data_IF_910182178650
#
_entry.id   IF_910182178650
#
_cell.length_a   1.000
_cell.length_b   1.000
_cell.length_c   1.000
_cell.angle_alpha   90.00
_cell.angle_beta   90.00
_cell.angle_gamma   90.00
#
_symmetry.space_group_name_H-M   'P 1'
#
loop_
_entity.id
_entity.type
_entity.pdbx_description
1 polymer ?
#
# COMPACT_ATOMS: atom_id res chain seq x y z
N UNK A 1 -18.51 -12.14 7.45
CA UNK A 1 -17.78 -10.91 8.40
C UNK A 1 -16.82 -10.11 7.26
N UNK A 2 -17.42 -8.85 8.22
CA UNK A 2 -17.12 -7.29 7.21
C UNK A 2 -15.50 -6.56 8.31
N UNK A 3 -14.52 -6.90 7.95
CA UNK A 3 -13.92 -6.24 8.57
C UNK A 3 -13.33 -4.73 7.74
N UNK A 4 -13.74 -3.28 8.62
CA UNK A 4 -13.75 -2.56 8.57
C UNK A 4 -12.43 -1.83 8.74
N UNK A 5 -11.63 -0.87 7.94
CA UNK A 5 -10.50 -0.16 8.24
C UNK A 5 -10.80 1.77 8.05
N UNK A 6 -11.45 2.40 9.29
CA UNK A 6 -11.99 3.29 8.69
C UNK A 6 -10.78 4.41 8.48
N UNK A 7 -10.71 5.68 8.12
CA UNK A 7 -9.55 6.35 7.48
C UNK A 7 -10.81 8.05 7.27
N UNK A 8 -9.74 9.26 7.38
CA UNK A 8 -10.56 10.06 8.03
C UNK A 8 -10.93 10.62 6.35
N UNK A 9 -10.60 10.26 5.63
CA UNK A 9 -11.28 10.16 4.06
C UNK A 9 -12.71 9.84 4.09
N UNK A 10 -12.83 8.32 3.99
CA UNK A 10 -13.83 7.18 4.30
C UNK A 10 -13.59 5.71 4.90
N UNK A 11 -14.83 5.20 5.01
CA UNK A 11 -13.73 3.41 5.80
C UNK A 11 -13.42 2.62 4.17
N UNK A 12 -12.67 2.07 4.78
CA UNK A 12 -11.99 1.05 3.43
C UNK A 12 -12.63 -0.31 4.15
N UNK A 13 -13.31 -1.51 2.93
CA UNK A 13 -13.75 -2.79 3.85
C UNK A 13 -12.48 -3.67 3.51
N UNK A 14 -11.93 -4.31 4.08
CA UNK A 14 -11.07 -5.43 3.86
C UNK A 14 -11.86 -6.76 3.29
N UNK A 15 -11.40 -6.43 1.66
CA UNK A 15 -12.24 -8.21 1.47
C UNK A 15 -11.98 -9.19 0.93
N UNK A 16 -10.59 -9.55 1.18
CA UNK A 16 -9.93 -11.05 1.55
C UNK A 16 -8.80 -10.79 1.74
N UNK A 17 -8.81 -11.76 2.36
CA UNK A 17 -6.94 -12.27 2.71
C UNK A 17 -6.46 -13.39 2.00
N UNK A 18 -5.68 -12.89 0.58
CA UNK A 18 -5.27 -13.91 -0.53
C UNK A 18 -3.90 -14.65 -0.19
N UNK A 19 -3.35 -15.65 0.05
CA UNK A 19 -2.18 -16.79 0.33
C UNK A 19 -1.45 -16.43 -1.05
N UNK A 20 -0.19 -16.08 -1.42
CA UNK A 20 0.15 -15.82 -3.14
C UNK A 20 1.85 -16.26 -2.34
N UNK A 21 2.21 -17.40 -2.16
CA UNK A 21 3.20 -18.19 -1.97
C UNK A 21 4.54 -18.01 -3.15
N UNK A 22 4.19 -17.92 -4.30
CA UNK A 22 4.76 -17.24 -5.20
C UNK A 22 5.21 -15.55 -5.56
N UNK A 23 4.73 -15.17 -4.91
CA UNK A 23 5.12 -13.34 -4.86
C UNK A 23 5.63 -13.22 -4.06
N UNK A 24 7.14 -12.71 -4.41
CA UNK A 24 8.24 -11.97 -3.21
C UNK A 24 8.00 -11.22 -1.70
N UNK A 25 6.73 -10.81 -1.85
CA UNK A 25 6.35 -9.89 -0.73
C UNK A 25 4.95 -10.11 -0.49
N UNK A 26 4.42 -9.73 0.56
CA UNK A 26 2.90 -9.22 1.20
C UNK A 26 2.71 -8.12 -0.05
N UNK A 27 1.31 -7.70 -0.07
CA UNK A 27 0.72 -6.46 -0.49
C UNK A 27 -0.40 -6.50 -0.40
N UNK A 28 -0.87 -4.46 -0.25
CA UNK A 28 -1.78 -4.28 -0.57
C UNK A 28 -2.33 -4.24 -1.70
N UNK A 29 -3.79 -4.48 -1.97
CA UNK A 29 -4.14 -3.92 -3.52
C UNK A 29 -5.23 -3.85 -3.03
N UNK A 30 -6.30 -2.82 -4.59
CA UNK A 30 -7.72 -3.16 -4.51
C UNK A 30 -8.42 -4.23 -4.99
N UNK A 31 -9.07 -4.51 -4.59
CA UNK A 31 -9.84 -5.80 -4.98
C UNK A 31 -10.18 -5.63 -6.62
N UNK A 32 -9.85 -6.42 -7.28
CA UNK A 32 -10.05 -7.07 -8.84
C UNK A 32 -8.28 -5.97 -9.48
N UNK A 33 -7.81 -5.77 -8.78
CA UNK A 33 -6.94 -5.09 -8.94
C UNK A 33 -5.33 -6.43 -8.36
N UNK A 34 -4.18 -6.06 -9.26
CA UNK A 34 -2.86 -6.80 -8.59
C UNK A 34 -1.73 -6.06 -8.25
N UNK A 35 -1.83 -4.58 -8.59
CA UNK A 35 -1.13 -3.48 -8.46
C UNK A 35 -0.93 -3.06 -6.76
N UNK A 36 0.32 -2.69 -6.00
CA UNK A 36 0.27 -3.14 -4.68
C UNK A 36 0.39 -1.28 -4.23
N UNK A 37 -0.57 -0.92 -3.24
CA UNK A 37 -0.49 0.35 -2.77
C UNK A 37 0.95 0.88 -1.87
N UNK A 38 0.74 2.00 -1.94
CA UNK A 38 1.57 2.69 -1.34
C UNK A 38 2.06 1.97 0.06
N UNK A 39 1.28 1.79 0.83
CA UNK A 39 1.55 1.13 2.15
C UNK A 39 1.69 -0.24 2.13
N UNK A 40 2.17 -1.46 0.80
CA UNK A 40 2.46 -2.81 0.61
C UNK A 40 3.54 -2.88 1.51
N UNK A 41 4.73 -1.95 1.51
CA UNK A 41 6.06 -2.23 1.78
C UNK A 41 5.58 -2.15 3.65
N UNK A 42 4.85 -1.53 4.09
CA UNK A 42 4.37 -1.12 5.55
C UNK A 42 3.56 -2.65 6.01
N UNK A 43 2.80 -2.93 4.89
CA UNK A 43 2.11 -4.40 5.09
C UNK A 43 3.29 -5.51 5.27
N UNK A 44 3.81 -5.16 3.95
CA UNK A 44 5.25 -7.04 4.03
C UNK A 44 5.58 -6.79 5.41
N UNK A 45 6.42 -5.57 5.90
CA UNK A 45 7.08 -5.68 7.49
C UNK A 45 6.30 -5.71 8.29
N UNK A 46 5.01 -5.59 8.62
CA UNK A 46 4.14 -5.77 9.08
C UNK A 46 3.74 -7.63 9.14
N UNK A 47 3.72 -7.84 8.19
CA UNK A 47 3.18 -9.56 8.02
C UNK A 47 4.51 -10.38 7.99
N UNK A 48 5.72 -9.91 7.80
CA UNK A 48 6.81 -10.77 8.19
C UNK A 48 7.94 -9.90 9.59
N UNK A 49 7.09 -9.47 9.96
CA UNK A 49 7.57 -8.80 11.56
C UNK A 49 6.61 -9.11 12.55
N UNK A 50 5.88 -8.67 13.45
CA UNK A 50 5.36 -8.33 14.64
C UNK A 50 3.98 -9.67 14.33
N UNK A 51 3.59 -9.84 13.20
CA UNK A 51 2.36 -10.56 12.34
C UNK A 51 3.01 -12.23 13.01
N UNK A 52 4.19 -12.81 12.67
CA UNK A 52 4.23 -13.66 12.98
C UNK A 52 4.56 -14.21 14.14
N UNK A 53 4.81 -13.21 15.24
CA UNK A 53 4.59 -13.77 16.61
C UNK A 53 3.17 -14.61 17.33
N UNK A 54 2.09 -14.76 16.51
CA UNK A 54 0.64 -14.91 16.78
C UNK A 54 0.16 -15.44 15.49
N UNK A 55 0.11 -15.37 14.34
CA UNK A 55 0.31 -16.38 13.05
C UNK A 55 1.45 -17.12 12.67
N UNK A 56 1.54 -18.43 12.73
CA UNK A 56 2.70 -19.16 12.36
C UNK A 56 2.56 -19.33 10.78
N UNK A 57 3.45 -19.50 10.04
CA UNK A 57 3.43 -20.32 8.85
C UNK A 57 2.68 -19.28 7.70
N UNK A 58 2.69 -17.94 7.96
CA UNK A 58 2.65 -16.91 6.87
C UNK A 58 3.43 -17.08 5.76
N UNK A 59 2.24 -16.98 4.57
CA UNK A 59 3.26 -16.78 2.95
C UNK A 59 3.02 -15.47 2.50
N UNK A 60 3.78 -14.94 1.79
CA UNK A 60 3.40 -13.60 1.07
C UNK A 60 2.11 -13.46 0.71
N UNK A 61 1.21 -12.68 1.13
CA UNK A 61 -0.30 -12.54 1.44
C UNK A 61 -0.37 -11.26 0.45
N UNK A 62 -2.00 -11.61 -0.04
CA UNK A 62 -2.19 -10.02 -0.96
C UNK A 62 -3.73 -9.85 0.03
N UNK A 63 -3.34 -8.33 0.70
CA UNK A 63 -4.40 -7.83 1.01
C UNK A 63 -5.45 -7.50 -0.02
N UNK A 64 -6.80 -7.70 0.18
CA UNK A 64 -7.82 -6.30 -1.02
C UNK A 64 -8.62 -6.30 -0.17
N UNK A 65 -8.50 -5.23 -0.87
CA UNK A 65 -9.14 -3.91 0.04
C UNK A 65 -10.35 -3.03 -1.27
N UNK A 66 -11.36 -2.65 -0.29
CA UNK A 66 -12.48 -1.87 -1.27
C UNK A 66 -11.72 -0.61 -1.77
N UNK A 67 -10.88 0.12 -1.57
CA UNK A 67 -10.21 1.22 -2.15
C UNK A 67 -8.99 1.18 -1.47
N UNK A 68 -8.39 2.35 -1.67
CA UNK A 68 -6.75 2.91 -1.15
C UNK A 68 -6.72 3.16 -0.50
N UNK A 69 -5.33 2.98 0.49
CA UNK A 69 -5.02 3.98 1.61
C UNK A 69 -3.75 4.30 1.46
N UNK A 70 -3.71 5.58 1.69
CA UNK A 70 -2.93 6.62 1.14
C UNK A 70 -1.87 6.84 2.50
N UNK A 71 -1.78 7.10 3.56
CA UNK A 71 -1.26 7.34 4.96
C UNK A 71 -1.65 6.89 6.27
N UNK A 72 -0.53 7.01 7.07
CA UNK A 72 -0.84 6.72 8.92
C UNK A 72 -0.75 5.14 9.01
N UNK A 73 -0.73 5.00 10.21
CA UNK A 73 -0.34 3.33 10.85
C UNK A 73 -1.99 3.27 11.42
N UNK A 74 -3.13 3.61 11.49
CA UNK A 74 -4.01 3.22 11.57
C UNK A 74 -4.69 2.06 11.20
N UNK A 75 -4.70 1.44 9.87
CA UNK A 75 -4.31 0.57 9.43
C UNK A 75 -4.48 -0.65 10.20
N UNK A 76 -3.06 -1.15 10.97
CA UNK A 76 -2.43 -2.02 11.49
C UNK A 76 -3.58 -3.01 12.36
N UNK A 77 -3.54 -2.34 13.38
CA UNK A 77 -5.22 -3.01 14.02
C UNK A 77 -5.81 -3.84 13.32
N UNK A 78 -6.55 -2.91 12.60
CA UNK A 78 -7.70 -3.67 12.18
C UNK A 78 -7.20 -5.34 11.05
N UNK A 79 -6.02 -4.96 10.70
CA UNK A 79 -5.06 -5.69 9.86
C UNK A 79 -5.14 -7.34 10.76
N UNK A 80 -4.29 -6.80 11.89
CA UNK A 80 -3.86 -7.58 13.12
C UNK A 80 -5.40 -8.55 13.18
N UNK A 81 -6.16 -8.01 13.34
CA UNK A 81 -7.92 -8.71 14.10
C UNK A 81 -8.21 -9.46 12.52
N UNK A 82 -8.11 -9.37 11.10
CA UNK A 82 -8.58 -10.07 10.01
C UNK A 82 -7.21 -11.04 9.84
N UNK A 83 -6.07 -10.64 10.09
CA UNK A 83 -5.28 -11.97 9.90
C UNK A 83 -5.46 -13.00 11.44
N UNK A 84 -5.81 -12.44 12.52
CA UNK A 84 -6.04 -12.91 13.19
C UNK A 84 -7.35 -13.74 13.77
N UNK A 85 -8.23 -13.70 13.03
CA UNK A 85 -9.52 -14.06 12.56
C UNK A 85 -9.27 -14.91 11.20
N UNK A 86 -9.02 -14.84 10.11
CA UNK A 86 -8.14 -15.98 9.08
C UNK A 86 -7.77 -17.45 9.43
N UNK A 87 -6.55 -16.76 10.13
CA UNK A 87 -5.42 -17.51 11.05
C UNK A 87 -6.81 -18.96 11.61
N UNK A 88 -7.50 -18.15 12.68
CA UNK A 88 -8.63 -19.13 13.43
C UNK A 88 -9.72 -20.31 12.24
N UNK A 89 -9.65 -19.55 11.11
CA UNK A 89 -10.66 -20.15 10.57
C UNK A 89 -11.89 -19.38 9.96
N UNK A 90 -11.71 -18.21 10.65
CA UNK A 90 -13.06 -17.58 11.00
C UNK A 90 -13.31 -16.72 10.48
N UNK A 91 -12.46 -15.78 9.67
CA UNK A 91 -13.17 -15.17 8.52
C UNK A 91 -13.93 -15.33 7.36
N UNK A 92 -15.33 -15.37 7.46
CA UNK A 92 -16.17 -15.97 6.67
C UNK A 92 -17.17 -14.86 6.20
N UNK A 93 -17.11 -14.61 4.80
CA UNK A 93 -17.86 -13.38 3.84
C UNK A 93 -19.66 -13.63 4.97
N UNK A 94 -20.37 -14.97 5.15
CA UNK A 94 -21.54 -15.26 5.65
C UNK A 94 -21.37 -14.98 7.30
N UNK A 95 -20.67 -15.16 7.65
CA UNK A 95 -20.27 -14.47 9.53
C UNK A 95 -21.32 -13.09 9.37
N UNK A 96 -22.34 -12.74 9.69
CA UNK A 96 -22.97 -11.41 9.84
C UNK A 96 -22.92 -10.46 10.89
N UNK A 97 -20.78 -10.47 11.17
CA UNK A 97 -20.40 -9.63 11.67
C UNK A 97 -20.44 -8.54 11.23
N UNK A 98 -20.20 -7.46 11.44
CA UNK A 98 -18.84 -5.64 11.40
C UNK A 98 -18.05 -5.98 12.17
N UNK A 99 -16.99 -5.66 11.95
CA UNK A 99 -15.94 -5.51 13.03
C UNK A 99 -15.44 -4.27 12.12
N UNK A 100 -15.16 -3.16 13.10
CA UNK A 100 -14.72 -1.75 13.15
C UNK A 100 -13.80 -1.66 13.62
N UNK A 101 -12.67 -1.27 13.80
CA UNK A 101 -11.25 -1.06 14.21
C UNK A 101 -10.39 0.02 13.35
N UNK A 102 -9.92 0.10 14.27
CA UNK A 102 -8.57 1.62 13.84
C UNK A 102 -7.71 1.84 15.44
N UNK A 103 -6.24 1.75 14.76
CA UNK A 103 -5.03 1.92 15.54
C UNK A 103 -3.69 1.35 15.00
N UNK A 104 -2.29 1.62 15.40
CA UNK A 104 -1.04 1.27 15.12
C UNK A 104 -1.09 0.53 16.51
N UNK A 105 -0.45 -0.95 16.34
CA UNK A 105 0.46 -1.43 17.26
C UNK A 105 1.71 -1.47 17.43
N UNK A 106 2.40 -1.89 18.54
CA UNK A 106 3.65 -2.49 18.71
C UNK A 106 4.87 -3.25 18.24
N UNK A 107 5.64 -3.55 18.54
CA UNK A 107 6.50 -4.78 18.17
C UNK A 107 6.00 -5.83 18.76
N UNK A 108 5.03 -6.04 19.76
CA UNK A 108 4.29 -7.16 20.83
C UNK A 108 2.94 -7.11 20.63
N UNK A 109 2.43 -5.98 19.50
CA UNK A 109 1.13 -6.36 18.64
C UNK A 109 0.21 -5.58 19.90
N UNK A 110 0.86 -4.82 20.26
CA UNK A 110 -0.25 -4.17 21.81
C UNK A 110 -0.83 -2.71 20.72
N UNK A 111 -2.36 -2.38 20.77
CA UNK A 111 -2.51 -1.13 20.70
C UNK A 111 -2.04 0.05 21.25
N UNK A 112 -1.64 1.26 20.15
CA UNK A 112 -1.11 2.57 21.10
C UNK A 112 -1.69 3.30 20.89
N UNK A 113 -1.68 4.14 21.98
CA UNK A 113 -2.71 5.69 22.40
C UNK A 113 -2.08 6.87 21.67
N UNK A 114 -2.76 7.29 20.85
CA UNK A 114 -2.26 8.40 19.62
C UNK A 114 -3.85 9.01 19.28
N UNK A 115 -3.65 9.93 18.96
CA UNK A 115 -4.93 10.81 18.35
C UNK A 115 -5.04 9.66 16.63
N UNK A 116 -6.21 9.45 16.69
CA UNK A 116 -6.59 8.98 15.65
C UNK A 116 -7.97 9.07 14.86
N UNK A 117 -8.43 10.53 15.09
CA UNK A 117 -9.47 10.91 14.74
C UNK A 117 -10.21 10.45 14.81
N UNK A 118 -10.91 9.66 15.89
CA UNK A 118 -11.94 8.26 16.27
C UNK A 118 -12.77 9.16 15.95
N UNK A 119 -13.17 10.47 16.79
CA UNK A 119 -14.96 10.79 16.49
C UNK A 119 -15.13 11.46 14.36
N UNK A 120 -14.44 11.59 13.72
CA UNK A 120 -14.46 11.87 12.26
C UNK A 120 -15.03 10.16 11.99
N UNK A 121 -13.59 9.66 11.87
CA UNK A 121 -13.91 8.31 10.97
C UNK A 121 -15.35 7.94 12.47
N UNK A 122 -15.99 7.66 13.24
CA UNK A 122 -17.59 7.20 13.44
C UNK A 122 -18.58 8.52 12.59
N UNK A 123 -18.02 9.18 12.32
CA UNK A 123 -18.94 10.40 11.51
C UNK A 123 -18.91 9.60 10.28
N UNK A 124 -17.97 9.96 9.93
CA UNK A 124 -17.81 8.64 8.02
C UNK A 124 -18.31 7.29 8.13
N UNK A 125 -18.49 6.22 9.21
CA UNK A 125 -18.39 5.47 9.26
C UNK A 125 -20.03 4.96 9.55
N UNK A 126 -20.59 6.11 10.25
CA UNK A 126 -22.08 5.99 10.30
C UNK A 126 -23.17 5.37 9.24
N UNK A 127 -23.10 5.34 8.52
CA UNK A 127 -23.81 4.87 6.88
C UNK A 127 -23.60 3.54 7.13
N UNK A 128 -22.37 2.97 7.15
CA UNK A 128 -22.10 1.44 7.57
C UNK A 128 -22.89 0.97 8.93
N UNK A 129 -22.63 1.44 9.87
CA UNK A 129 -23.42 0.61 11.02
C UNK A 129 -24.99 1.14 10.90
N UNK A 130 -25.84 2.14 10.46
CA UNK A 130 -27.16 2.14 9.67
C UNK A 130 -27.15 0.69 8.45
N UNK A 131 -26.43 0.04 8.03
CA UNK A 131 -26.58 -0.79 7.02
C UNK A 131 -26.33 -2.07 8.02
N UNK A 132 -25.51 -2.17 8.59
CA UNK A 132 -25.36 -3.21 8.94
C UNK A 132 -26.40 -3.48 10.13
N UNK A 133 -26.80 -2.38 10.94
CA UNK A 133 -28.45 -2.44 11.87
C UNK A 133 -29.54 -3.50 10.86
N UNK A 134 -29.74 -2.59 9.84
CA UNK A 134 -30.66 -2.95 8.66
C UNK A 134 -30.52 -4.47 8.29
N UNK A 135 -29.47 -5.05 8.08
CA UNK A 135 -29.52 -6.40 7.74
C UNK A 135 -29.20 -6.84 9.18
N UNK A 136 -29.23 -6.74 10.29
CA UNK A 136 -29.16 -7.48 11.52
C UNK A 136 -28.09 -8.06 11.46
N UNK A 137 -26.81 -7.15 11.22
CA UNK A 137 -25.46 -7.54 11.47
C UNK A 137 -25.18 -7.06 13.20
N UNK A 138 -24.02 -8.22 13.35
CA UNK A 138 -23.50 -8.00 14.82
C UNK A 138 -22.45 -6.68 14.85
N UNK A 139 -22.51 -5.84 15.55
CA UNK A 139 -20.90 -4.66 15.12
C UNK A 139 -20.33 -5.00 16.49
N UNK A 140 -18.77 -5.11 15.87
CA UNK A 140 -18.25 -5.12 16.83
C UNK A 140 -16.99 -4.22 16.71
N UNK A 141 -16.69 -3.02 17.81
CA UNK A 141 -15.79 -1.89 17.61
C UNK A 141 -14.56 -2.42 18.60
N UNK A 142 -13.36 -2.21 18.00
CA UNK A 142 -12.15 -2.62 18.74
C UNK A 142 -11.25 -1.00 18.90
N UNK A 143 -10.96 -0.43 19.32
CA UNK A 143 -10.01 1.04 19.74
C UNK A 143 -9.16 0.88 20.61
N UNK A 144 -8.14 1.27 20.40
CA UNK A 144 -6.89 1.86 21.29
C UNK A 144 -7.34 2.85 22.83
N UNK A 145 -6.85 2.81 23.96
CA UNK A 145 -7.26 3.59 24.63
C UNK A 145 -7.65 5.22 24.16
N UNK A 146 -8.54 5.73 24.21
CA UNK A 146 -8.74 6.93 23.87
C UNK A 146 -8.00 8.20 24.74
N UNK A 147 -7.38 9.36 23.96
CA UNK A 147 -6.41 10.13 24.42
C UNK A 147 -7.09 10.99 25.64
N UNK A 148 -8.51 11.55 25.85
CA UNK A 148 -9.02 11.82 26.82
C UNK A 148 -10.72 11.74 26.77
N UNK A 149 -11.48 12.29 27.87
CA UNK A 149 -12.78 11.77 28.48
C UNK A 149 -13.98 12.11 27.56
N UNK A 150 -13.80 12.84 27.04
CA UNK A 150 -14.62 13.50 25.63
C UNK A 150 -14.88 12.01 24.64
N UNK A 151 -13.38 11.94 23.93
CA UNK A 151 -13.51 10.84 22.95
C UNK A 151 -13.94 9.78 23.42
N UNK A 152 -13.39 9.23 24.81
CA UNK A 152 -14.21 8.21 25.08
C UNK A 152 -15.75 8.04 25.49
N UNK A 153 -16.45 9.18 25.57
CA UNK A 153 -18.28 9.28 25.97
C UNK A 153 -18.51 9.22 24.50
N UNK A 154 -17.69 9.67 23.39
CA UNK A 154 -18.14 10.02 21.88
C UNK A 154 -18.05 8.41 21.42
N UNK A 155 -16.81 7.34 21.51
CA UNK A 155 -16.90 6.45 21.22
C UNK A 155 -18.17 5.39 21.98
N UNK A 156 -18.02 5.64 23.35
CA UNK A 156 -19.60 4.57 24.26
C UNK A 156 -20.72 5.22 23.85
N UNK A 157 -20.80 6.29 23.38
CA UNK A 157 -22.05 6.79 22.71
C UNK A 157 -22.69 6.47 21.14
N UNK A 158 -21.67 6.25 20.63
CA UNK A 158 -21.88 6.04 19.16
C UNK A 158 -22.21 4.23 19.35
N UNK A 159 -20.89 3.59 20.26
CA UNK A 159 -21.10 2.26 20.57
C UNK A 159 -22.55 1.63 21.11
N UNK A 160 -23.59 2.66 21.81
CA UNK A 160 -24.57 2.31 22.39
C UNK A 160 -26.13 2.25 21.47
N UNK A 161 -25.42 3.73 20.10
CA UNK A 161 -26.61 3.75 19.53
C UNK A 161 -27.23 2.63 18.30
N UNK A 162 -25.65 1.93 17.97
CA UNK A 162 -25.86 0.77 17.46
C UNK A 162 -25.51 -0.49 17.56
N UNK A 163 -25.63 -0.85 19.17
CA UNK A 163 -25.45 -2.20 19.83
C UNK A 163 -24.48 -2.99 19.41
N UNK A 164 -23.18 -1.86 19.51
CA UNK A 164 -22.27 -2.27 18.86
C UNK A 164 -21.35 -2.83 20.10
N UNK A 165 -20.47 -4.08 19.96
CA UNK A 165 -19.76 -4.38 20.95
C UNK A 165 -18.33 -3.71 21.01
N UNK A 166 -18.53 -3.17 22.19
CA UNK A 166 -17.33 -1.63 21.88
C UNK A 166 -15.89 -2.61 22.81
N UNK A 167 -15.04 -3.15 21.99
CA UNK A 167 -13.27 -2.98 23.50
C UNK A 167 -12.45 -2.16 22.81
N UNK A 168 -12.17 -1.31 24.32
CA UNK A 168 -10.83 -0.37 24.30
C UNK A 168 -9.70 -1.47 24.86
N UNK A 169 -8.72 -1.85 23.70
CA UNK A 169 -8.17 -2.74 23.55
C UNK A 169 -6.65 -1.70 24.28
N UNK A 170 -6.32 -2.49 25.25
CA UNK A 170 -4.69 -1.64 25.42
C UNK A 170 -3.50 -2.70 25.55
N UNK A 171 -3.60 -4.04 25.22
CA UNK A 171 -2.96 -5.22 24.62
C UNK A 171 -3.86 -6.08 23.75
N UNK A 172 -2.66 -6.80 23.13
CA UNK A 172 -2.93 -8.08 22.26
C UNK A 172 -3.78 -9.33 23.11
N UNK A 173 -3.49 -8.99 24.24
CA UNK A 173 -4.35 -10.24 25.22
C UNK A 173 -6.34 -9.73 24.94
N UNK A 174 -6.63 -8.21 25.34
CA UNK A 174 -7.76 -7.61 24.61
C UNK A 174 -8.39 -7.67 23.39
N UNK A 175 -7.68 -7.50 22.42
CA UNK A 175 -7.98 -7.94 21.29
C UNK A 175 -8.19 -9.39 20.92
N UNK A 176 -7.27 -10.53 21.54
CA UNK A 176 -7.97 -11.50 21.30
C UNK A 176 -9.23 -12.11 22.07
N UNK A 177 -9.21 -11.56 23.42
CA UNK A 177 -10.42 -11.85 23.83
C UNK A 177 -11.87 -11.42 23.60
N UNK A 178 -11.50 -10.44 22.52
CA UNK A 178 -12.48 -9.23 21.89
C UNK A 178 -13.10 -10.44 20.90
N UNK A 179 -12.58 -11.35 20.28
CA UNK A 179 -12.63 -12.58 19.34
C UNK A 179 -12.85 -13.67 19.97
N UNK A 180 -12.26 -14.25 21.36
CA UNK A 180 -12.77 -15.56 21.43
C UNK A 180 -11.53 -16.24 20.81
N UNK A 181 -10.50 -15.63 20.09
CA UNK A 181 -9.14 -16.46 20.34
C UNK A 181 -7.80 -16.74 21.13
N UNK A 182 -7.82 -18.36 21.33
CA UNK A 182 -7.00 -18.85 22.79
C UNK A 182 -5.44 -18.60 21.60
N UNK A 183 -4.64 -17.82 22.16
CA UNK A 183 -3.07 -18.12 21.64
C UNK A 183 -2.83 -19.74 21.84
N UNK A 184 -2.47 -20.74 21.28
CA UNK A 184 -2.00 -21.97 21.18
C UNK A 184 -0.69 -21.68 21.70
N UNK A 185 -0.04 -21.24 22.87
CA UNK A 185 0.52 -20.96 24.02
C UNK A 185 1.85 -22.26 23.39
N UNK A 186 2.67 -22.32 22.09
CA UNK A 186 4.30 -22.98 22.11
C UNK A 186 4.70 -22.13 23.25
N UNK A 187 5.02 -23.16 23.84
CA UNK A 187 6.26 -23.02 24.84
C UNK A 187 7.52 -22.92 23.79
N UNK A 188 8.04 -21.99 23.76
CA UNK A 188 9.62 -21.52 22.63
C UNK A 188 10.45 -23.42 23.34
N UNK A 189 9.98 -23.95 22.86
CA UNK A 189 10.85 -25.30 23.49
C UNK A 189 12.81 -24.71 23.17
N UNK A 190 13.20 -24.63 24.23
CA UNK A 190 14.31 -24.21 24.41
C UNK A 190 15.09 -25.49 24.06
N UNK A 191 15.68 -25.46 23.18
CA UNK A 191 16.61 -26.14 22.69
C UNK A 191 17.60 -26.15 23.68
N UNK A 192 17.27 -27.52 24.41
CA UNK A 192 18.31 -27.49 25.68
C UNK A 192 19.69 -28.21 24.65
N UNK A 193 20.46 -27.04 25.55
CA UNK A 193 21.79 -27.00 24.85
C UNK A 193 22.77 -28.31 25.65
N UNK A 194 22.66 -29.46 24.77
CA UNK A 194 23.10 -30.69 25.45
C UNK A 194 24.26 -30.98 24.80
N UNK A 195 25.59 -29.99 25.90
CA UNK A 195 26.47 -30.50 25.80
C UNK A 195 27.26 -31.47 26.74
N UNK A 196 27.66 -32.80 25.50
CA UNK A 196 28.91 -33.44 26.06
C UNK A 196 28.80 -35.01 25.55
N UNK A 197 29.70 -35.32 24.58
CA UNK A 197 30.07 -36.42 24.78
C UNK A 197 30.04 -37.74 23.57
N UNK A 198 30.84 -37.79 22.82
CA UNK A 198 31.25 -39.23 22.42
C UNK A 198 31.86 -39.01 21.30
N UNK A 199 33.57 -39.00 21.44
CA UNK A 199 34.68 -39.49 20.42
C UNK A 199 33.92 -40.53 20.11
N UNK A 200 33.98 -40.95 18.66
CA UNK A 200 35.02 -41.57 17.87
C UNK A 200 34.67 -41.31 16.34
N UNK A 201 36.63 -41.19 16.20
CA UNK A 201 36.75 -41.67 14.38
C UNK A 201 36.79 -43.16 14.78
N UNK A 202 36.94 -43.93 13.75
CA UNK A 202 38.14 -43.86 12.55
C UNK A 202 37.82 -44.14 11.16
N UNK A 203 38.40 -43.84 9.89
CA UNK A 203 39.28 -44.24 8.88
C UNK A 203 37.83 -44.58 7.59
N UNK A 204 38.52 -44.16 6.50
CA UNK A 204 38.38 -44.91 5.23
C UNK A 204 37.84 -45.57 4.30
N UNK A 205 37.64 -44.89 2.82
CA UNK A 205 37.75 -45.53 1.65
C UNK A 205 36.30 -45.35 0.85
N UNK A 206 37.19 -45.29 -0.57
CA UNK A 206 36.32 -45.74 -1.81
C UNK A 206 34.83 -45.58 -2.22
N UNK A 207 34.45 -44.74 -2.81
CA UNK A 207 34.64 -44.65 -4.46
C UNK A 207 33.52 -45.45 -5.38
N UNK A 208 33.07 -44.91 -6.45
CA UNK A 208 32.54 -45.31 -7.60
C UNK A 208 31.03 -45.79 -7.39
N UNK A 209 30.14 -44.75 -8.92
CA UNK A 209 29.45 -45.16 -9.55
C UNK A 209 28.56 -46.07 -10.11
N UNK A 210 27.50 -45.36 -10.78
CA UNK A 210 26.60 -46.46 -10.98
C UNK A 210 25.42 -45.94 -10.97
N UNK A 211 24.13 -45.54 -11.72
CA UNK A 211 23.76 -45.70 -12.82
C UNK A 211 22.23 -46.32 -12.58
N UNK A 212 21.18 -45.46 -12.57
CA UNK A 212 19.88 -45.36 -13.95
C UNK A 212 19.09 -46.32 -13.38
N UNK A 213 17.86 -45.64 -14.20
CA UNK A 213 16.70 -46.44 -14.44
C UNK A 213 15.43 -46.23 -13.39
N UNK A 214 14.59 -45.79 -13.56
CA UNK A 214 13.09 -46.23 -13.28
C UNK A 214 12.23 -44.90 -13.52
N UNK A 215 11.62 -44.44 -14.58
CA UNK A 215 9.90 -44.96 -15.54
C UNK A 215 8.98 -45.33 -14.32
N UNK A 216 8.23 -44.77 -14.77
CA UNK A 216 6.74 -45.42 -13.95
C UNK A 216 5.70 -44.32 -13.72
N UNK A 217 4.59 -44.12 -14.66
CA UNK A 217 3.39 -43.79 -14.31
C UNK A 217 2.77 -42.64 -13.86
N UNK A 218 2.44 -41.95 -15.18
CA UNK A 218 1.38 -40.50 -15.08
C UNK A 218 0.33 -41.18 -15.21
N UNK A 219 -0.83 -41.35 -14.31
CA UNK A 219 -1.91 -41.80 -14.61
C UNK A 219 -3.13 -40.23 -15.21
N UNK A 220 -3.26 -40.25 -16.35
CA UNK A 220 -4.81 -39.78 -17.08
C UNK A 220 -5.48 -39.32 -15.84
N UNK A 221 -5.76 -37.79 -15.71
CA UNK A 221 -7.01 -37.31 -15.59
C UNK A 221 -7.71 -36.52 -16.83
N UNK A 222 -8.71 -36.68 -17.45
CA UNK A 222 -9.73 -35.89 -18.19
C UNK A 222 -10.10 -34.75 -17.36
N UNK A 223 -10.27 -33.36 -17.82
CA UNK A 223 -11.34 -32.71 -17.22
C UNK A 223 -11.76 -31.57 -18.96
N UNK A 224 -13.13 -32.00 -18.90
CA UNK A 224 -14.05 -31.82 -19.50
C UNK A 224 -13.89 -30.23 -19.66
N UNK A 225 -14.50 -29.79 -21.03
CA UNK A 225 -15.19 -28.97 -21.79
C UNK A 225 -16.27 -28.43 -20.40
N UNK A 226 -16.64 -27.01 -19.77
CA UNK A 226 -17.92 -26.29 -19.69
C UNK A 226 -18.08 -25.28 -20.53
N UNK A 227 -19.14 -25.29 -20.78
CA UNK A 227 -19.26 -23.81 -22.25
C UNK A 227 -19.83 -22.42 -21.27
N UNK A 228 -19.26 -21.42 -22.59
CA UNK A 228 -19.95 -20.24 -22.37
C UNK A 228 -21.12 -20.09 -21.98
N UNK A 229 -21.68 -19.51 -21.03
CA UNK A 229 -23.13 -19.16 -21.53
C UNK A 229 -23.71 -17.54 -21.56
N UNK A 230 -23.43 -17.04 -22.61
CA UNK A 230 -23.61 -15.04 -22.94
C UNK A 230 -24.93 -14.77 -22.73
N UNK A 231 -25.11 -13.63 -22.08
CA UNK A 231 -26.39 -13.08 -21.63
C UNK A 231 -25.79 -11.28 -21.20
N UNK A 232 -25.78 -10.62 -21.72
CA UNK A 232 -26.75 -9.99 -23.19
C UNK A 232 -27.98 -9.23 -22.54
N UNK A 233 -27.39 -7.77 -22.02
CA UNK A 233 -28.38 -7.20 -21.43
C UNK A 233 -28.40 -5.91 -21.52
N UNK A 234 -28.38 -5.31 -22.86
CA UNK A 234 -28.43 -3.61 -22.98
C UNK A 234 -29.65 -2.80 -22.60
N UNK A 235 -29.26 -1.75 -21.62
CA UNK A 235 -30.10 -0.75 -21.32
C UNK A 235 -29.75 0.36 -22.28
N UNK A 236 -31.11 0.77 -22.59
CA UNK A 236 -30.90 2.23 -23.21
C UNK A 236 -31.35 3.22 -22.23
N UNK A 237 -30.77 4.37 -22.35
CA UNK A 237 -30.70 5.31 -21.27
C UNK A 237 -31.37 6.88 -23.03
N UNK A 238 -32.44 7.13 -22.67
CA UNK A 238 -32.92 8.50 -23.27
C UNK A 238 -33.27 9.47 -22.19
N UNK A 239 -32.38 10.81 -22.47
CA UNK A 239 -32.59 12.00 -21.87
C UNK A 239 -31.99 13.20 -22.76
N UNK A 240 -33.55 13.99 -23.43
CA UNK A 240 -33.21 14.84 -24.33
C UNK A 240 -33.31 16.08 -23.36
N UNK A 241 -32.98 17.19 -24.09
CA UNK A 241 -33.46 18.42 -23.87
C UNK A 241 -32.41 19.13 -22.62
N UNK A 242 -32.12 20.48 -22.89
CA UNK A 242 -31.86 21.43 -23.68
C UNK A 242 -31.77 22.84 -22.97
N UNK A 243 -30.84 23.27 -23.48
CA UNK A 243 -31.33 25.15 -23.14
C UNK A 243 -29.89 25.55 -23.92
N UNK A 244 -30.40 27.37 -24.45
CA UNK A 244 -29.99 27.90 -25.09
C UNK A 244 -29.00 29.13 -24.15
N UNK A 245 -27.91 29.18 -25.05
CA UNK A 245 -27.10 30.89 -25.53
C UNK A 245 -27.67 32.10 -24.72
N UNK A 246 -26.48 32.28 -24.11
CA UNK A 246 -26.44 34.05 -23.76
C UNK A 246 -24.90 34.47 -23.97
N UNK A 247 -24.69 35.83 -24.54
CA UNK A 247 -23.89 36.31 -24.72
C UNK A 247 -23.28 37.06 -23.83
N UNK A 248 -21.72 37.62 -23.70
CA UNK A 248 -21.44 38.88 -23.62
C UNK A 248 -20.21 38.80 -24.12
N UNK A 249 -19.54 39.44 -24.88
CA UNK A 249 -18.53 40.39 -25.71
C UNK A 249 -17.89 41.29 -24.60
N UNK A 250 -17.41 41.40 -23.46
CA UNK A 250 -16.67 43.44 -23.37
C UNK A 250 -14.77 43.10 -23.40
N UNK A 251 -14.94 43.64 -24.45
CA UNK A 251 -13.38 44.27 -24.33
C UNK A 251 -13.55 45.33 -24.06
N UNK A 252 -12.57 45.12 -22.92
CA UNK A 252 -11.62 46.81 -22.43
C UNK A 252 -10.43 46.53 -22.96
N UNK A 253 -9.86 47.46 -23.60
CA UNK A 253 -8.39 47.76 -23.83
C UNK A 253 -7.70 48.22 -22.84
N UNK A 254 -6.38 47.29 -22.26
CA UNK A 254 -5.79 48.25 -20.71
C UNK A 254 -4.61 48.60 -21.69
N UNK A 255 -4.34 49.62 -21.12
CA UNK A 255 -3.31 50.56 -21.34
C UNK A 255 -1.77 49.55 -21.22
N UNK A 256 -1.21 50.06 -21.72
CA UNK A 256 0.09 49.56 -21.78
C UNK A 256 0.71 50.77 -21.42
N UNK A 257 1.07 50.04 -19.69
CA UNK A 257 2.43 51.37 -19.21
C UNK A 257 3.17 49.83 -18.91
N UNK A 258 4.63 50.12 -18.71
CA UNK A 258 5.87 50.23 -17.44
C UNK A 258 6.55 48.96 -17.80
N UNK A 259 7.68 48.79 -17.86
CA UNK A 259 8.71 47.58 -17.71
C UNK A 259 8.48 46.63 -17.01
N UNK A 260 7.98 45.32 -17.17
CA UNK A 260 8.43 44.46 -17.02
C UNK A 260 9.99 43.86 -16.10
N UNK A 261 9.93 44.03 -15.16
CA UNK A 261 11.15 43.74 -14.45
C UNK A 261 11.87 42.61 -15.28
N UNK A 262 13.07 42.08 -15.63
CA UNK A 262 13.88 40.96 -16.12
C UNK A 262 13.65 40.15 -14.98
N UNK A 263 12.23 39.80 -14.74
CA UNK A 263 12.44 38.44 -13.92
C UNK A 263 13.54 37.53 -14.69
N UNK A 264 14.90 37.19 -13.94
CA UNK A 264 15.85 36.01 -13.96
C UNK A 264 15.11 35.10 -14.12
N UNK A 265 15.45 34.71 -15.38
CA UNK A 265 14.58 33.15 -15.72
C UNK A 265 15.47 32.19 -15.15
N UNK A 266 15.11 31.66 -13.72
CA UNK A 266 15.56 30.99 -12.64
C UNK A 266 14.90 29.54 -13.71
N UNK A 267 16.19 28.87 -13.98
CA UNK A 267 16.21 27.86 -14.67
C UNK A 267 15.44 26.77 -14.11
N UNK A 268 14.40 26.06 -14.41
CA UNK A 268 13.37 25.11 -14.14
C UNK A 268 14.42 24.03 -13.64
N UNK A 269 15.45 23.47 -13.96
CA UNK A 269 16.48 23.16 -13.10
C UNK A 269 17.02 23.24 -11.71
N UNK A 270 17.33 24.32 -11.34
CA UNK A 270 17.57 24.52 -10.06
C UNK A 270 16.49 23.86 -8.60
N UNK A 271 15.19 24.12 -9.35
CA UNK A 271 13.74 23.75 -8.24
C UNK A 271 13.41 22.53 -7.89
N UNK A 272 14.44 21.46 -9.05
CA UNK A 272 14.11 19.58 -8.77
C UNK A 272 16.07 19.31 -8.58
N UNK A 273 15.61 17.95 -8.14
CA UNK A 273 16.28 17.24 -7.76
C UNK A 273 16.09 15.95 -8.49
N UNK A 274 17.13 15.10 -9.32
CA UNK A 274 16.32 13.85 -9.86
C UNK A 274 17.74 13.05 -9.27
N UNK A 275 17.47 11.90 -8.51
CA UNK A 275 18.44 10.92 -8.26
C UNK A 275 17.89 9.54 -8.67
N UNK A 276 18.78 8.87 -9.33
CA UNK A 276 18.33 7.40 -9.37
C UNK A 276 19.00 6.10 -8.06
N UNK A 277 17.92 5.22 -8.32
CA UNK A 277 17.95 4.35 -7.06
C UNK A 277 18.64 3.38 -7.54
N UNK A 278 19.55 2.37 -7.29
CA UNK A 278 19.97 1.46 -7.56
C UNK A 278 20.45 0.15 -6.43
N UNK A 279 20.66 -1.11 -7.16
CA UNK A 279 20.59 -1.66 -6.27
C UNK A 279 22.21 -2.91 -7.52
N UNK A 280 22.37 -3.65 -6.92
CA UNK A 280 23.48 -4.77 -7.64
C UNK A 280 23.32 -5.71 -8.68
N UNK A 281 21.83 -6.19 -8.30
CA UNK A 281 20.95 -6.79 -9.09
C UNK A 281 19.99 -6.24 -9.60
N UNK A 282 18.69 -6.69 -10.52
CA UNK A 282 17.60 -6.38 -10.98
C UNK A 282 16.83 -7.85 -9.70
N UNK A 283 17.24 -9.00 -9.13
CA UNK A 283 16.59 -9.54 -8.30
C UNK A 283 16.90 -8.46 -6.31
N UNK A 284 17.83 -8.14 -6.88
CA UNK A 284 18.24 -7.00 -5.49
C UNK A 284 17.14 -5.79 -5.59
N UNK A 285 17.01 -5.07 -6.51
CA UNK A 285 15.83 -4.36 -6.94
C UNK A 285 14.91 -4.84 -6.22
N UNK A 286 14.37 -5.39 -7.27
CA UNK A 286 13.06 -6.14 -6.61
C UNK A 286 12.32 -6.41 -4.75
N UNK A 287 13.36 -7.02 -4.55
CA UNK A 287 13.47 -7.59 -2.90
C UNK A 287 14.07 -5.85 -2.09
N UNK A 288 14.33 -5.42 -2.22
CA UNK A 288 14.74 -3.89 -1.99
C UNK A 288 13.86 -3.06 -2.14
N UNK A 289 12.75 -3.11 -3.06
CA UNK A 289 11.76 -2.26 -3.51
C UNK A 289 10.11 -3.06 -2.18
N UNK A 290 10.08 -4.19 -2.42
CA UNK A 290 8.98 -5.06 -1.83
C UNK A 290 9.07 -4.69 -0.37
N UNK A 291 10.49 -4.80 0.47
CA UNK A 291 10.68 -4.97 1.19
C UNK A 291 10.63 -3.84 2.19
N UNK A 292 11.29 -2.59 1.54
CA UNK A 292 11.60 -1.26 1.77
C UNK A 292 13.53 -1.35 2.02
N UNK A 293 14.03 -2.13 1.78
CA UNK A 293 15.40 -2.20 2.04
C UNK A 293 15.80 -0.91 1.44
N UNK A 294 16.79 -0.50 2.04
CA UNK A 294 17.90 0.85 1.24
C UNK A 294 18.39 0.52 0.05
N UNK A 295 17.59 1.51 -1.07
CA UNK A 295 18.90 1.35 -2.09
C UNK A 295 19.92 2.27 -2.39
N UNK A 296 20.77 2.59 -3.24
CA UNK A 296 22.01 2.99 -3.13
C UNK A 296 21.31 4.36 -4.09
N UNK A 297 21.86 5.47 -3.61
CA UNK A 297 20.80 6.78 -4.15
C UNK A 297 21.94 7.50 -5.22
N UNK A 298 22.29 7.64 -6.12
CA UNK A 298 23.21 8.24 -7.13
C UNK A 298 22.42 9.81 -7.67
N UNK A 299 23.43 10.93 -7.72
CA UNK A 299 22.31 12.05 -7.80
C UNK A 299 22.47 11.78 -9.79
N UNK A 300 21.48 12.42 -9.95
CA UNK A 300 21.29 12.60 -11.70
C UNK A 300 22.62 13.46 -12.35
N UNK A 301 23.43 13.23 -13.57
CA UNK A 301 24.21 14.28 -14.20
C UNK A 301 23.50 16.00 -14.39
N UNK A 302 23.81 16.85 -14.02
CA UNK A 302 23.02 18.18 -14.95
C UNK A 302 23.70 18.18 -16.19
N UNK A 303 22.45 18.34 -17.25
CA UNK A 303 22.61 19.14 -18.37
C UNK A 303 21.84 19.86 -19.03
N UNK A 304 22.47 20.61 -19.90
CA UNK A 304 21.61 21.83 -20.43
C UNK A 304 19.90 21.03 -20.49
N UNK A 305 19.50 22.42 -20.25
CA UNK A 305 17.79 21.61 -19.62
C UNK A 305 17.47 20.38 -19.12
N UNK A 306 18.05 19.95 -18.31
CA UNK A 306 17.22 18.52 -18.08
C UNK A 306 18.42 17.75 -16.96
N UNK A 307 18.25 16.83 -16.89
CA UNK A 307 18.95 15.16 -16.07
C UNK A 307 19.61 14.32 -16.63
N UNK A 308 19.93 13.66 -16.62
CA UNK A 308 21.16 12.41 -17.01
C UNK A 308 21.31 11.33 -16.19
N UNK A 309 20.38 9.88 -16.38
CA UNK A 309 21.07 9.08 -15.33
C UNK A 309 21.34 7.64 -16.12
N UNK A 310 22.35 6.95 -15.46
CA UNK A 310 23.56 5.86 -16.33
C UNK A 310 22.05 4.73 -15.80
N UNK A 311 21.76 4.06 -17.25
CA UNK A 311 20.91 2.95 -17.04
C UNK A 311 22.14 1.65 -16.92
N UNK A 312 21.54 0.97 -16.00
CA UNK A 312 22.06 -0.13 -15.96
C UNK A 312 21.20 -1.16 -15.19
N UNK A 313 21.27 -2.50 -15.22
CA UNK A 313 20.68 -3.69 -14.82
C UNK A 313 20.12 -3.15 -13.25
N UNK A 314 20.83 -2.32 -12.22
CA UNK A 314 20.71 -2.13 -11.27
C UNK A 314 19.59 -1.11 -10.82
N UNK A 315 19.71 0.07 -11.83
CA UNK A 315 18.39 0.86 -11.90
C UNK A 315 17.16 0.55 -11.48
N UNK A 316 17.03 0.93 -9.77
CA UNK A 316 15.75 0.25 -9.90
C UNK A 316 14.67 1.48 -9.35
N UNK A 317 14.55 2.26 -10.15
CA UNK A 317 14.08 3.75 -9.76
C UNK A 317 14.49 5.24 -9.99
N UNK A 318 13.89 6.17 -9.40
CA UNK A 318 14.36 7.87 -9.81
C UNK A 318 13.73 8.13 -8.01
N UNK A 319 14.13 8.90 -7.78
CA UNK A 319 13.83 9.99 -6.84
C UNK A 319 13.65 11.54 -7.52
N UNK A 320 12.32 12.08 -6.86
CA UNK A 320 12.25 13.20 -7.70
C UNK A 320 11.77 14.53 -6.24
N UNK A 321 12.85 15.09 -5.94
CA UNK A 321 12.90 15.94 -4.91
C UNK A 321 12.44 17.31 -5.06
N UNK A 322 11.21 18.38 -4.63
CA UNK A 322 11.28 19.64 -4.66
C UNK A 322 11.89 20.19 -3.63
N UNK A 323 13.16 20.91 -4.32
CA UNK A 323 14.26 22.08 -3.92
C UNK A 323 13.90 23.73 -3.78
N UNK A 324 12.50 23.58 -4.17
CA UNK A 324 11.93 24.92 -3.93
C UNK A 324 11.14 25.24 -2.76
N UNK A 325 11.55 26.69 -2.12
CA UNK A 325 10.78 26.80 -0.55
C UNK A 325 9.36 26.98 -0.45
N UNK A 326 8.44 26.50 -2.05
CA UNK A 326 7.17 26.21 -1.97
C UNK A 326 6.81 25.07 -2.72
N UNK A 327 5.86 24.46 -2.38
CA UNK A 327 4.83 23.73 -2.92
C UNK A 327 4.50 23.39 -4.23
N UNK A 328 4.84 22.27 -4.71
CA UNK A 328 5.04 21.85 -6.41
C UNK A 328 4.16 21.12 -7.07
N UNK A 329 3.33 21.38 -7.82
CA UNK A 329 2.50 20.10 -8.28
C UNK A 329 3.56 19.56 -9.57
N UNK A 330 3.85 18.31 -9.26
CA UNK A 330 4.66 17.49 -10.44
C UNK A 330 4.05 16.58 -11.02
N UNK A 331 4.53 16.45 -12.69
CA UNK A 331 3.97 15.81 -13.40
C UNK A 331 5.09 15.16 -14.57
N UNK A 332 5.34 13.86 -14.76
CA UNK A 332 5.96 13.11 -15.03
C UNK A 332 5.53 12.55 -16.72
N UNK A 333 5.91 12.42 -17.59
CA UNK A 333 5.78 11.77 -18.96
C UNK A 333 5.34 10.69 -18.52
N UNK A 334 4.24 10.38 -20.02
CA UNK A 334 3.73 9.01 -19.86
C UNK A 334 4.60 7.43 -20.58
N UNK A 335 6.21 8.11 -20.90
CA UNK A 335 7.15 7.68 -21.45
C UNK A 335 8.01 6.84 -20.50
N UNK A 336 8.17 7.64 -19.17
CA UNK A 336 8.81 7.18 -17.88
C UNK A 336 7.88 6.27 -16.90
N UNK A 337 7.39 7.11 -16.78
CA UNK A 337 5.86 6.03 -15.90
C UNK A 337 4.85 5.02 -16.21
N UNK A 338 5.44 4.68 -18.14
CA UNK A 338 4.86 3.33 -18.38
C UNK A 338 5.78 2.08 -17.85
N UNK A 339 7.24 2.60 -17.32
CA UNK A 339 8.05 1.84 -17.11
C UNK A 339 7.69 1.52 -15.40
N UNK A 340 7.42 2.56 -14.87
CA UNK A 340 6.62 2.21 -13.53
C UNK A 340 6.51 1.35 -13.20
N UNK A 341 6.57 0.70 -11.81
CA UNK A 341 5.66 -0.05 -10.81
C UNK A 341 3.88 0.84 -10.25
N UNK A 342 3.33 0.28 -11.42
CA UNK A 342 1.91 1.26 -11.23
C UNK A 342 1.81 1.14 -9.69
N UNK A 343 0.76 1.88 -9.29
CA UNK A 343 0.84 2.36 -8.25
C UNK A 343 1.96 3.10 -6.61
N UNK A 344 2.88 3.12 -7.53
CA UNK A 344 4.62 3.77 -6.88
C UNK A 344 4.21 5.78 -6.88
N UNK A 345 3.48 5.86 -7.38
CA UNK A 345 3.85 7.57 -7.70
C UNK A 345 2.35 8.14 -7.79
N UNK A 346 1.99 9.51 -7.39
CA UNK A 346 1.21 10.00 -7.58
C UNK A 346 1.01 10.89 -8.39
N UNK A 347 2.21 10.55 -9.32
CA UNK A 347 2.75 11.89 -10.12
C UNK A 347 2.23 11.46 -11.53
N UNK A 348 1.36 10.73 -11.80
CA UNK A 348 0.31 10.32 -13.13
C UNK A 348 -0.32 11.47 -13.02
N UNK A 349 -1.11 11.86 -12.25
CA UNK A 349 -1.77 12.76 -12.14
C UNK A 349 -1.60 14.04 -11.33
N UNK A 350 -0.18 13.94 -11.37
CA UNK A 350 -0.16 15.69 -11.00
C UNK A 350 0.41 15.83 -9.40
N UNK A 351 0.58 14.66 -8.94
CA UNK A 351 1.23 15.32 -7.47
C UNK A 351 1.72 16.48 -6.44
N UNK A 352 0.92 17.01 -5.66
CA UNK A 352 1.39 18.51 -5.05
C UNK A 352 3.00 17.30 -4.05
N UNK A 353 3.73 18.31 -4.57
CA UNK A 353 5.21 17.90 -3.42
C UNK A 353 5.67 19.39 -2.70
N UNK A 354 5.77 18.84 -1.20
CA UNK A 354 5.86 20.17 -0.69
C UNK A 354 7.58 20.51 -0.36
N UNK A 355 7.84 21.62 0.14
CA UNK A 355 9.39 22.14 0.05
C UNK A 355 10.05 20.94 0.50
N UNK A 356 11.25 20.44 -0.21
CA UNK A 356 12.36 19.42 0.75
C UNK A 356 11.34 17.67 0.50
N UNK A 357 10.27 17.69 -0.12
CA UNK A 357 9.54 16.45 -0.34
C UNK A 357 9.74 15.73 -1.37
N UNK A 358 9.99 14.11 -1.43
CA UNK A 358 10.52 14.10 -2.82
C UNK A 358 9.16 12.76 -2.44
N UNK A 359 9.25 12.53 -3.94
CA UNK A 359 8.54 11.20 -4.61
C UNK A 359 9.15 10.37 -5.21
N UNK A 360 8.99 8.97 -5.45
CA UNK A 360 9.66 8.04 -5.68
C UNK A 360 9.05 7.51 -7.01
N UNK A 361 9.91 6.89 -8.13
CA UNK A 361 9.24 5.92 -8.91
C UNK A 361 10.00 4.95 -8.78
N UNK A 362 9.31 3.78 -9.22
CA UNK A 362 10.36 2.25 -9.00
C UNK A 362 10.11 1.58 -10.34
N UNK A 363 10.88 0.65 -11.30
CA UNK A 363 10.86 0.48 -12.22
C UNK A 363 10.33 -0.74 -12.26
N UNK A 364 9.96 -1.32 -13.36
CA UNK A 364 8.90 -2.19 -12.80
C UNK A 364 10.25 -3.73 -14.06
N UNK A 365 10.63 -2.97 -14.78
CA UNK A 365 11.62 -3.81 -15.48
C UNK A 365 12.78 -2.60 -15.95
N UNK A 366 13.82 -2.86 -16.02
CA UNK A 366 15.64 -2.45 -16.50
C UNK A 366 15.15 -0.89 -17.49
N UNK A 367 15.38 0.20 -17.22
CA UNK A 367 14.98 1.09 -18.56
C UNK A 367 16.11 0.90 -19.17
N UNK A 368 16.46 0.31 -20.76
CA UNK A 368 17.01 0.60 -21.66
C UNK A 368 18.17 1.71 -22.18
N UNK A 369 17.28 2.68 -22.76
CA UNK A 369 17.03 4.00 -22.72
C UNK A 369 15.51 4.74 -23.10
N UNK A 370 16.13 6.09 -22.51
CA UNK A 370 14.56 6.59 -22.61
C UNK A 370 14.94 7.99 -22.16
N UNK A 371 13.81 8.81 -23.21
CA UNK A 371 13.81 10.46 -22.55
C UNK A 371 12.45 10.99 -22.93
N UNK A 372 12.14 11.54 -21.25
CA UNK A 372 10.95 12.06 -20.85
C UNK A 372 11.29 13.38 -20.13
N UNK A 373 9.94 14.07 -19.92
CA UNK A 373 10.09 15.15 -19.25
C UNK A 373 9.73 14.82 -18.02
N UNK A 374 9.69 16.07 -17.13
CA UNK A 374 9.14 16.31 -15.93
C UNK A 374 8.56 17.83 -16.00
N UNK A 375 7.27 18.29 -15.52
CA UNK A 375 6.64 19.51 -15.70
C UNK A 375 6.55 20.08 -13.82
N UNK A 376 7.15 20.72 -13.25
CA UNK A 376 6.60 21.49 -12.11
C UNK A 376 5.63 22.62 -12.60
N UNK A 377 4.50 22.77 -11.81
CA UNK A 377 3.91 23.95 -11.64
C UNK A 377 3.82 24.27 -10.19
N UNK A 378 4.66 25.20 -10.07
CA UNK A 378 4.26 26.53 -8.20
C UNK A 378 2.92 27.10 -8.55
N UNK A 379 3.21 27.06 -7.23
CA UNK A 379 1.63 28.34 -6.69
C UNK A 379 1.20 29.20 -7.95
N UNK A 380 1.74 29.93 -8.06
CA UNK A 380 1.48 30.88 -9.21
C UNK A 380 1.00 30.31 -10.22
N UNK A 381 1.19 28.73 -10.87
CA UNK A 381 0.74 28.55 -11.79
C UNK A 381 1.81 28.84 -12.95
N UNK A 382 2.87 29.40 -12.88
CA UNK A 382 4.10 28.95 -13.28
C UNK A 382 4.29 27.85 -14.03
N UNK A 383 4.56 26.63 -15.28
CA UNK A 383 5.55 26.18 -15.66
C UNK A 383 6.63 26.08 -15.93
N UNK A 384 7.57 24.58 -15.28
CA UNK A 384 8.63 24.42 -15.07
C UNK A 384 8.94 23.26 -16.03
N UNK A 385 9.47 23.06 -17.02
CA UNK A 385 9.59 21.50 -17.92
C UNK A 385 10.99 21.54 -17.71
N UNK A 386 11.54 19.95 -17.76
CA UNK A 386 12.77 19.51 -17.34
C UNK A 386 12.96 18.17 -18.07
N UNK A 387 13.71 17.76 -19.20
CA UNK A 387 13.70 16.75 -19.80
C UNK A 387 14.87 15.36 -18.84
N UNK A 388 14.35 14.40 -18.81
CA UNK A 388 15.42 13.19 -18.12
C UNK A 388 15.48 12.22 -18.89
N UNK A 389 17.10 11.97 -18.83
CA UNK A 389 17.35 10.93 -19.87
C UNK A 389 18.29 9.93 -19.23
N UNK A 390 17.36 8.69 -19.38
CA UNK A 390 18.51 7.30 -18.83
C UNK A 390 19.34 6.67 -20.05
N UNK A 391 20.52 6.46 -19.91
CA UNK A 391 21.42 6.78 -21.20
C UNK A 391 22.57 5.15 -20.78
#
# INVERSE_FOLDING_TARGET
MRVIIPTTAKPVELRAIKRRPRVPASYMAIAGDFRPLALSSDYHRFVNGPLRLVVTDLPSTELSLSDGLDCGRSWELPVLIAHLVEAAGRLDERDPTLVWATGMVDADLNPQTADYHVPLKLELSRPLFCEAAANGLKAVMVVPPPQHRQERGEIEAFAAEFGAELTVAASLADVLAAFGIEMDGGSPDLVEDGTADTRHAPDGRSAASGGSTEAGRSIRSERGRLILGLGGGTALLALAAGSALFFSEHSTPALDTGHQPERATITATDNLAVDGLYAETRAACQEKIYTGGQLAVEPASRVAGGFTLKASEGLCGIRLRNLSDQAQKLFVDARLTSLAIPGGASVLSGGDLSSGEATLLYFARTPTRIEADARTRDSSGQESQVSIAIR
#
